data_IF_461084625577
#
_entry.id   IF_461084625577
#
_cell.length_a   1.000
_cell.length_b   1.000
_cell.length_c   1.000
_cell.angle_alpha   90.00
_cell.angle_beta   90.00
_cell.angle_gamma   90.00
#
_symmetry.space_group_name_H-M   'P 1'
#
loop_
_entity.id
_entity.type
_entity.pdbx_description
1 polymer ?
#
# COMPACT_ATOMS: atom_id res chain seq x y z
N UNK A 1 -2.43 9.81 7.48
CA UNK A 1 -3.34 11.02 8.38
C UNK A 1 -3.01 11.50 9.74
N UNK A 2 -3.01 12.51 9.66
CA UNK A 2 -1.95 13.62 10.74
C UNK A 2 -3.19 14.29 11.84
N UNK A 3 -3.78 13.68 12.64
CA UNK A 3 -5.11 14.70 13.34
C UNK A 3 -4.24 15.49 14.20
N UNK A 4 -3.13 15.81 14.63
CA UNK A 4 -2.33 16.72 15.55
C UNK A 4 -1.44 17.95 14.09
N UNK A 5 -1.74 17.34 13.38
CA UNK A 5 -0.98 18.71 12.16
C UNK A 5 -1.59 19.55 12.03
N UNK A 6 -0.80 20.17 10.37
CA UNK A 6 -1.73 21.37 9.74
C UNK A 6 -2.30 20.19 8.40
N UNK A 7 -3.44 20.31 8.09
CA UNK A 7 -4.36 19.30 7.23
C UNK A 7 -3.63 19.88 6.20
N UNK A 8 -3.00 20.69 5.39
CA UNK A 8 -2.40 20.75 4.14
C UNK A 8 -1.02 20.33 3.81
N UNK A 9 -0.28 21.13 5.01
CA UNK A 9 1.32 20.69 4.73
C UNK A 9 1.95 20.38 5.66
N UNK A 10 1.42 19.68 6.48
CA UNK A 10 1.67 18.27 7.50
C UNK A 10 2.68 18.51 8.47
N UNK A 11 3.26 19.98 8.75
CA UNK A 11 4.16 20.63 10.09
C UNK A 11 2.99 20.69 11.17
N UNK A 12 3.97 20.58 12.12
CA UNK A 12 3.63 20.37 13.57
C UNK A 12 3.57 21.47 14.49
N UNK A 13 3.09 21.78 15.77
CA UNK A 13 3.34 22.83 16.89
C UNK A 13 5.25 23.34 16.99
N UNK A 14 5.95 21.98 16.44
CA UNK A 14 7.23 22.66 16.52
C UNK A 14 7.83 23.20 15.45
N UNK A 15 6.77 23.19 14.42
CA UNK A 15 7.52 23.87 13.11
C UNK A 15 6.53 25.35 12.82
N UNK A 16 5.15 25.08 13.25
CA UNK A 16 3.75 25.81 13.39
C UNK A 16 3.34 25.72 14.26
N UNK A 17 3.72 26.48 15.39
CA UNK A 17 3.17 26.97 16.99
C UNK A 17 1.81 27.19 17.05
N UNK A 18 1.51 27.64 16.08
CA UNK A 18 0.02 28.63 16.23
C UNK A 18 -1.25 27.68 14.91
N UNK A 19 -1.30 26.43 15.30
CA UNK A 19 -2.27 25.62 14.83
C UNK A 19 -3.64 25.52 15.21
N UNK A 20 -4.50 26.15 14.17
CA UNK A 20 -5.35 26.73 14.49
C UNK A 20 -6.41 25.64 13.76
N UNK A 21 -8.07 25.13 14.77
CA UNK A 21 -8.93 24.77 14.28
C UNK A 21 -9.64 25.13 12.76
N UNK A 22 -10.23 24.50 12.04
CA UNK A 22 -11.66 24.74 11.31
C UNK A 22 -12.44 25.53 12.51
N UNK A 23 -13.16 27.06 12.26
CA UNK A 23 -13.92 27.45 13.01
C UNK A 23 -15.04 26.62 13.12
N UNK A 24 -15.54 26.39 11.69
CA UNK A 24 -17.04 25.59 11.65
C UNK A 24 -16.56 24.35 12.65
N UNK A 25 -16.49 22.99 11.42
CA UNK A 25 -16.34 21.88 12.00
C UNK A 25 -15.22 21.30 13.29
N UNK A 26 -14.62 22.35 13.15
CA UNK A 26 -13.39 22.11 14.34
C UNK A 26 -12.39 20.13 14.02
N UNK A 27 -12.72 19.38 12.86
CA UNK A 27 -11.88 18.70 13.03
C UNK A 27 -10.42 18.33 12.45
N UNK A 28 -10.80 19.64 11.12
CA UNK A 28 -9.00 20.11 10.78
C UNK A 28 -8.23 21.24 11.52
N UNK A 29 -7.21 20.81 11.33
CA UNK A 29 -6.16 21.90 11.83
C UNK A 29 -5.46 22.77 10.97
N UNK A 30 -5.20 24.13 10.72
CA UNK A 30 -4.26 24.83 9.73
C UNK A 30 -3.17 25.48 10.17
N UNK A 31 -1.71 25.57 9.66
CA UNK A 31 -1.05 26.83 10.67
C UNK A 31 -1.37 27.94 10.01
N UNK A 32 -2.44 28.62 9.29
CA UNK A 32 -2.76 29.82 8.52
C UNK A 32 -3.90 29.51 7.52
N UNK A 33 -4.17 30.80 6.84
CA UNK A 33 -5.28 30.66 5.90
C UNK A 33 -4.83 30.40 4.46
N UNK A 34 -3.62 30.15 4.65
CA UNK A 34 -3.45 29.94 2.95
C UNK A 34 -3.60 28.80 2.66
N UNK A 35 -2.73 27.83 3.87
CA UNK A 35 -3.38 25.68 3.91
C UNK A 35 -4.79 25.77 4.00
N UNK A 36 -5.51 26.64 4.89
CA UNK A 36 -7.05 26.56 5.10
C UNK A 36 -7.36 26.58 3.45
N UNK A 37 -7.07 27.69 2.83
CA UNK A 37 -8.13 27.91 1.21
C UNK A 37 -7.51 26.68 0.79
N UNK A 38 -5.84 26.29 0.27
CA UNK A 38 -5.91 25.23 -0.40
C UNK A 38 -6.77 23.87 -0.38
N UNK A 39 -6.94 23.43 1.17
CA UNK A 39 -8.25 22.72 1.85
C UNK A 39 -9.65 22.44 1.06
N UNK A 40 -10.11 23.89 1.60
CA UNK A 40 -11.24 24.29 1.40
C UNK A 40 -11.42 24.16 -0.44
N UNK A 41 -10.76 24.46 -1.49
CA UNK A 41 -10.63 24.34 -2.32
C UNK A 41 -10.83 22.94 -2.61
N UNK A 42 -9.62 22.10 -2.62
CA UNK A 42 -9.26 20.81 -2.69
C UNK A 42 -10.33 19.81 -2.12
N UNK A 43 -11.35 20.42 -1.18
CA UNK A 43 -12.94 19.68 -0.85
C UNK A 43 -13.62 19.88 0.00
N UNK A 44 -12.93 20.38 1.35
CA UNK A 44 -13.19 20.48 2.79
C UNK A 44 -14.79 21.29 3.11
N UNK A 45 -14.51 22.41 1.71
CA UNK A 45 -16.14 22.69 1.88
C UNK A 45 -17.40 22.16 1.27
N UNK A 46 -17.27 20.97 0.82
CA UNK A 46 -18.07 20.08 0.61
C UNK A 46 -18.62 19.48 1.99
N UNK A 47 -17.49 18.68 2.98
CA UNK A 47 -17.92 18.05 3.99
C UNK A 47 -18.19 18.90 4.97
N UNK A 48 -17.19 20.05 5.34
CA UNK A 48 -17.38 21.06 6.82
C UNK A 48 -18.60 20.78 6.86
N UNK A 49 -20.00 21.31 6.46
CA UNK A 49 -21.15 21.38 6.77
C UNK A 49 -21.26 20.04 8.23
N UNK A 50 -21.13 19.19 7.47
CA UNK A 50 -22.13 17.95 7.64
C UNK A 50 -20.62 17.38 8.96
N UNK A 51 -19.28 17.13 8.85
CA UNK A 51 -18.60 17.32 9.96
C UNK A 51 -19.16 17.92 11.41
N UNK A 52 -19.49 19.37 11.27
CA UNK A 52 -20.21 20.15 12.35
C UNK A 52 -21.07 19.65 13.02
N UNK A 53 -22.09 18.97 11.87
CA UNK A 53 -23.01 18.87 12.75
C UNK A 53 -23.03 17.18 13.36
N UNK A 54 -22.27 16.43 12.62
CA UNK A 54 -21.16 15.05 13.44
C UNK A 54 -20.92 15.24 14.65
N UNK A 55 -19.77 16.25 14.41
CA UNK A 55 -19.50 16.83 15.73
C UNK A 55 -20.49 16.93 17.06
N UNK A 56 -21.28 17.66 16.22
CA UNK A 56 -22.86 18.44 17.92
C UNK A 56 -23.88 16.67 18.04
N UNK A 57 -24.11 15.77 17.24
CA UNK A 57 -24.74 14.89 17.51
C UNK A 57 -23.57 13.70 18.64
N UNK A 58 -22.33 13.66 17.96
CA UNK A 58 -21.12 12.88 18.96
C UNK A 58 -20.49 13.79 20.02
N UNK A 59 -21.54 14.77 20.74
CA UNK A 59 -20.78 15.93 21.87
C UNK A 59 -21.48 14.86 22.88
N UNK A 60 -21.78 13.78 23.05
CA UNK A 60 -22.15 12.47 23.97
C UNK A 60 -21.57 11.72 23.67
N UNK A 61 -20.71 10.69 25.16
CA UNK A 61 -19.83 9.62 24.50
C UNK A 61 -21.35 8.38 24.01
N UNK A 62 -21.61 7.61 23.03
CA UNK A 62 -22.59 6.53 23.02
C UNK A 62 -22.13 5.79 23.52
N UNK A 63 -23.38 5.03 24.81
CA UNK A 63 -22.98 3.44 25.18
C UNK A 63 -22.48 2.19 24.93
N UNK A 64 -22.69 2.36 23.48
CA UNK A 64 -21.44 1.16 22.52
C UNK A 64 -20.26 1.73 22.44
N UNK A 65 -19.86 2.84 22.90
CA UNK A 65 -18.13 2.90 22.69
C UNK A 65 -17.74 2.92 24.15
N UNK A 66 -17.08 1.87 23.79
CA UNK A 66 -16.39 1.27 25.41
C UNK A 66 -15.10 1.99 25.75
N UNK A 67 -14.71 2.30 26.48
CA UNK A 67 -13.00 3.05 26.52
C UNK A 67 -11.95 2.10 26.45
N UNK A 68 -11.05 2.03 26.20
CA UNK A 68 -9.82 0.68 25.29
C UNK A 68 -10.39 -0.43 24.94
N UNK A 69 -11.67 -0.07 24.23
CA UNK A 69 -11.98 -1.52 23.25
C UNK A 69 -11.41 -0.64 21.68
N UNK A 70 -11.35 -1.23 21.02
CA UNK A 70 -10.74 -1.22 19.81
C UNK A 70 -11.74 -1.62 19.06
N UNK A 71 -12.37 -2.39 18.85
CA UNK A 71 -13.02 -2.84 18.09
C UNK A 71 -15.04 -1.76 18.40
N UNK A 72 -14.88 -1.51 19.24
CA UNK A 72 -16.29 -0.66 19.57
C UNK A 72 -15.06 0.65 18.91
N UNK A 73 -14.33 1.05 18.87
CA UNK A 73 -13.84 2.54 18.46
C UNK A 73 -14.10 2.23 17.09
N UNK A 74 -13.48 1.06 16.63
CA UNK A 74 -13.95 0.59 14.96
C UNK A 74 -15.14 0.67 14.17
N UNK A 75 -16.12 -0.12 15.30
CA UNK A 75 -17.55 0.31 14.99
C UNK A 75 -17.93 1.66 14.85
N UNK A 76 -17.86 2.33 15.65
CA UNK A 76 -18.25 3.61 16.19
C UNK A 76 -17.20 4.53 14.57
N UNK A 77 -16.83 4.45 14.83
CA UNK A 77 -15.64 4.72 13.71
C UNK A 77 -16.19 4.56 12.03
N UNK A 78 -16.70 3.58 11.73
CA UNK A 78 -17.27 3.21 10.49
C UNK A 78 -18.78 3.69 10.29
N UNK A 79 -19.38 3.75 11.21
CA UNK A 79 -20.73 4.13 11.76
C UNK A 79 -20.40 6.12 11.11
N UNK A 80 -19.53 6.52 11.89
CA UNK A 80 -19.39 8.28 11.78
C UNK A 80 -19.27 8.13 9.73
N UNK A 81 -18.38 7.25 9.36
CA UNK A 81 -17.71 7.30 7.96
C UNK A 81 -19.53 7.43 7.21
N UNK A 82 -20.13 6.27 7.56
CA UNK A 82 -21.34 5.86 7.05
C UNK A 82 -22.44 6.93 7.29
N UNK A 83 -22.81 7.54 8.15
CA UNK A 83 -23.49 8.76 8.02
C UNK A 83 -22.91 9.94 7.46
N UNK A 84 -21.59 10.10 7.23
CA UNK A 84 -20.78 11.33 6.29
C UNK A 84 -21.06 10.73 4.66
N UNK A 85 -21.11 9.57 4.06
CA UNK A 85 -21.49 9.21 2.93
C UNK A 85 -22.92 9.30 2.82
N UNK A 86 -23.89 8.43 3.59
CA UNK A 86 -25.43 8.91 3.46
C UNK A 86 -26.02 10.40 3.22
N UNK A 87 -25.08 11.74 4.26
CA UNK A 87 -25.48 13.29 3.79
C UNK A 87 -25.15 13.21 2.70
N UNK A 88 -23.85 12.66 2.26
CA UNK A 88 -23.08 13.04 0.70
C UNK A 88 -23.88 12.72 -0.32
N UNK A 89 -24.99 11.60 -0.04
CA UNK A 89 -25.49 10.74 -1.24
C UNK A 89 -24.67 9.61 -1.89
N UNK A 90 -23.19 9.34 -1.69
CA UNK A 90 -22.15 8.86 -2.11
C UNK A 90 -21.22 8.19 -1.35
N UNK A 91 -20.19 7.19 -1.60
CA UNK A 91 -19.11 6.84 -1.22
C UNK A 91 -18.37 8.06 -0.79
N UNK A 92 -17.58 8.02 0.18
CA UNK A 92 -16.18 8.98 0.58
C UNK A 92 -14.98 9.20 -0.17
N UNK A 93 -15.04 10.18 -0.77
CA UNK A 93 -13.91 10.69 -1.46
C UNK A 93 -12.69 9.75 -0.20
N UNK A 94 -11.21 9.86 -0.76
CA UNK A 94 -10.12 9.56 -0.01
C UNK A 94 -9.80 10.87 1.10
N UNK A 95 -10.04 12.29 0.42
CA UNK A 95 -9.98 13.46 1.36
C UNK A 95 -10.51 13.39 2.07
N UNK A 96 -12.00 12.71 2.02
CA UNK A 96 -12.99 13.53 3.49
C UNK A 96 -12.97 12.54 4.56
N UNK A 97 -12.79 11.04 3.96
CA UNK A 97 -11.91 10.21 5.04
C UNK A 97 -10.88 10.69 5.99
N UNK A 98 -10.15 11.34 5.22
CA UNK A 98 -8.69 12.36 5.91
C UNK A 98 -9.28 12.94 6.85
N UNK A 99 -9.98 14.03 6.20
CA UNK A 99 -11.32 15.30 6.87
C UNK A 99 -11.95 14.62 8.43
N UNK A 100 -12.36 13.34 7.72
CA UNK A 100 -13.11 12.80 9.38
C UNK A 100 -12.00 11.89 10.39
N UNK A 101 -10.76 11.33 9.80
CA UNK A 101 -10.21 11.02 10.99
C UNK A 101 -8.91 12.53 11.55
N UNK A 102 -9.34 13.20 11.18
CA UNK A 102 -8.67 15.00 11.90
C UNK A 102 -8.70 15.16 13.22
N UNK A 103 -10.20 14.34 13.78
CA UNK A 103 -11.41 14.41 14.60
C UNK A 103 -10.33 14.08 15.74
N UNK A 104 -9.68 14.89 16.56
CA UNK A 104 -8.31 14.53 17.72
C UNK A 104 -9.68 13.80 19.35
N UNK A 105 -8.90 12.46 19.06
CA UNK A 105 -9.53 12.27 20.10
C UNK A 105 -9.04 11.56 21.05
N UNK A 106 -9.14 11.26 22.53
CA UNK A 106 -8.51 10.43 23.17
C UNK A 106 -8.24 8.89 22.84
N UNK A 107 -7.02 8.83 23.02
CA UNK A 107 -6.36 7.18 22.41
C UNK A 107 -7.18 6.35 23.43
N UNK A 108 -8.23 6.26 24.39
CA UNK A 108 -8.45 5.29 24.71
C UNK A 108 -10.25 5.88 25.70
N UNK A 109 -10.36 6.75 26.13
CA UNK A 109 -12.22 7.12 25.87
C UNK A 109 -12.40 7.76 25.01
N UNK A 110 -11.72 7.86 23.62
CA UNK A 110 -12.02 8.28 22.38
C UNK A 110 -13.15 9.40 22.59
N UNK A 111 -12.70 10.11 24.19
CA UNK A 111 -13.52 11.66 23.76
C UNK A 111 -13.04 12.77 22.98
N UNK A 112 -13.57 13.32 22.15
CA UNK A 112 -13.16 14.52 21.29
C UNK A 112 -12.79 15.95 22.26
N UNK A 113 -11.09 16.33 21.54
CA UNK A 113 -10.81 17.49 22.47
C UNK A 113 -11.71 18.51 22.84
N UNK A 114 -12.84 18.93 21.96
CA UNK A 114 -13.67 20.00 21.71
C UNK A 114 -15.16 19.80 22.25
N UNK A 115 -15.23 18.54 23.00
CA UNK A 115 -16.46 18.17 23.44
C UNK A 115 -17.22 19.45 25.13
N UNK A 116 -17.96 19.45 25.27
CA UNK A 116 -18.86 20.19 26.10
C UNK A 116 -17.90 20.19 27.97
N UNK A 117 -17.02 19.15 27.66
CA UNK A 117 -16.80 18.87 29.24
C UNK A 117 -15.74 19.37 29.58
N UNK A 118 -15.38 20.46 30.47
CA UNK A 118 -14.34 21.27 30.97
C UNK A 118 -13.03 20.27 30.88
N UNK A 119 -13.40 18.83 32.00
CA UNK A 119 -12.30 17.94 32.18
C UNK A 119 -11.76 17.29 31.16
N UNK A 120 -12.11 17.21 30.18
CA UNK A 120 -11.76 16.72 28.84
C UNK A 120 -11.10 17.85 27.75
N UNK A 121 -10.88 19.37 28.08
CA UNK A 121 -10.65 20.52 26.84
C UNK A 121 -9.30 20.44 26.69
N UNK A 122 -8.50 20.02 27.13
CA UNK A 122 -7.15 19.72 27.08
C UNK A 122 -6.84 18.61 26.76
N UNK A 123 -6.97 17.79 25.53
CA UNK A 123 -6.56 16.63 25.06
C UNK A 123 -5.00 17.21 25.06
N UNK A 124 -3.91 16.70 25.35
CA UNK A 124 -2.62 16.82 25.28
C UNK A 124 -2.06 15.45 23.92
N UNK A 125 -0.76 15.68 23.21
CA UNK A 125 -0.58 14.55 22.00
C UNK A 125 0.81 14.38 22.63
N UNK A 126 0.97 12.57 22.43
CA UNK A 126 2.69 12.32 22.54
C UNK A 126 3.85 13.50 21.79
N UNK A 127 4.49 13.83 22.58
CA UNK A 127 5.78 14.64 22.22
C UNK A 127 6.22 13.71 21.30
N UNK A 128 6.91 12.41 21.01
CA UNK A 128 7.37 11.90 20.61
C UNK A 128 6.96 11.35 18.83
N UNK A 129 5.91 11.04 18.90
CA UNK A 129 5.08 10.93 17.47
C UNK A 129 4.27 12.14 16.88
N UNK A 130 3.76 12.40 17.71
CA UNK A 130 2.98 13.80 18.01
C UNK A 130 1.43 12.70 16.68
N UNK A 131 1.60 11.98 16.85
CA UNK A 131 0.07 11.75 16.18
C UNK A 131 -0.89 11.01 16.97
N UNK A 132 -0.62 10.60 18.02
CA UNK A 132 -1.66 10.12 19.49
C UNK A 132 -1.99 11.30 20.29
N UNK A 133 -3.10 11.15 20.77
CA UNK A 133 -3.98 12.39 21.13
C UNK A 133 -4.67 11.75 22.94
N UNK A 134 -4.72 12.30 23.72
CA UNK A 134 -4.89 11.94 25.39
C UNK A 134 -5.34 13.37 26.01
N UNK A 135 -6.32 12.41 26.87
CA UNK A 135 -6.50 13.60 28.08
C UNK A 135 -5.75 13.50 29.32
N UNK A 136 -5.85 13.79 30.30
CA UNK A 136 -5.07 13.76 31.39
C UNK A 136 -5.44 12.71 32.15
N UNK A 137 -6.42 11.99 32.40
CA UNK A 137 -6.62 11.09 33.25
C UNK A 137 -6.81 9.51 32.15
N UNK A 138 -5.81 9.82 31.20
CA UNK A 138 -5.95 8.93 30.24
C UNK A 138 -4.41 8.46 29.56
N UNK A 139 -3.56 9.88 30.06
CA UNK A 139 -2.33 10.13 29.96
C UNK A 139 -1.57 8.56 30.30
N UNK A 140 -1.28 7.78 30.93
CA UNK A 140 -0.59 6.89 31.02
C UNK A 140 -0.83 5.50 30.35
N UNK A 141 -2.31 5.36 30.44
CA UNK A 141 -2.93 4.17 29.53
C UNK A 141 -2.41 4.46 28.43
N UNK A 142 -2.54 5.79 27.57
CA UNK A 142 -2.18 5.89 26.14
C UNK A 142 -1.11 5.55 25.57
N UNK A 143 0.15 6.23 26.79
CA UNK A 143 1.18 6.19 26.67
C UNK A 143 2.17 4.67 26.63
N UNK A 144 1.20 3.97 27.86
CA UNK A 144 1.33 2.33 27.83
C UNK A 144 1.09 1.77 26.57
N UNK A 145 -0.07 1.92 26.47
CA UNK A 145 -0.52 0.86 25.14
C UNK A 145 0.05 1.28 23.33
N UNK A 146 0.12 2.37 23.30
CA UNK A 146 1.18 2.79 21.96
C UNK A 146 2.56 2.52 22.08
N UNK A 147 3.13 2.44 23.66
CA UNK A 147 4.28 2.60 23.31
C UNK A 147 5.09 1.65 22.12
N UNK A 148 5.00 0.76 22.10
CA UNK A 148 5.44 -0.21 20.62
C UNK A 148 5.48 0.52 19.19
N UNK A 149 4.00 1.49 19.24
CA UNK A 149 3.74 1.82 17.79
C UNK A 149 4.60 3.24 17.81
N UNK A 150 4.74 3.59 18.57
CA UNK A 150 4.82 5.73 18.73
C UNK A 150 6.10 5.78 17.78
N UNK A 151 7.46 4.88 17.61
CA UNK A 151 7.96 5.08 16.85
C UNK A 151 7.92 5.13 15.48
N UNK A 152 6.93 3.78 14.91
CA UNK A 152 6.34 3.73 13.94
C UNK A 152 5.50 4.43 13.47
N UNK A 153 4.76 5.13 14.27
CA UNK A 153 4.04 6.69 14.25
C UNK A 153 4.70 7.94 13.45
N UNK A 154 5.67 8.09 14.32
CA UNK A 154 6.80 8.90 14.31
C UNK A 154 7.28 8.58 12.47
N UNK A 155 8.17 7.74 12.75
CA UNK A 155 8.23 7.80 11.17
C UNK A 155 7.46 7.91 9.63
N UNK A 156 6.08 6.96 10.47
CA UNK A 156 4.77 7.44 9.34
C UNK A 156 4.74 8.84 8.85
N UNK A 157 4.88 9.99 10.17
CA UNK A 157 4.78 11.20 9.79
C UNK A 157 5.99 11.96 9.41
N UNK A 158 7.22 11.75 10.11
CA UNK A 158 8.33 12.24 9.60
C UNK A 158 8.29 11.80 7.77
N UNK A 159 7.93 10.77 7.61
CA UNK A 159 8.39 10.03 5.95
C UNK A 159 6.86 10.97 5.14
N UNK A 160 5.69 11.08 5.46
CA UNK A 160 4.64 11.59 4.81
C UNK A 160 4.60 12.83 4.81
N UNK A 161 5.32 13.53 5.65
CA UNK A 161 5.33 14.93 5.40
C UNK A 161 6.94 15.70 4.71
N UNK A 162 7.80 14.71 4.85
CA UNK A 162 9.40 15.08 3.97
C UNK A 162 8.71 14.79 2.43
N UNK A 163 8.00 13.88 1.97
CA UNK A 163 7.55 13.15 0.70
C UNK A 163 6.92 14.38 0.22
N UNK A 164 5.82 14.83 1.32
CA UNK A 164 4.80 15.94 0.97
C UNK A 164 5.85 17.35 0.47
N UNK A 165 6.65 17.93 1.26
CA UNK A 165 7.24 19.14 1.23
C UNK A 165 8.04 18.92 -0.01
N UNK A 166 8.57 17.86 -0.16
CA UNK A 166 9.78 17.36 -1.60
C UNK A 166 9.11 17.94 -2.78
N UNK A 167 7.53 17.21 -3.08
CA UNK A 167 6.72 17.39 -3.72
C UNK A 167 6.81 18.94 -4.16
N UNK A 168 6.46 19.51 -3.19
CA UNK A 168 6.33 20.98 -3.50
C UNK A 168 7.16 21.51 -3.80
N UNK A 169 8.64 21.33 -3.53
CA UNK A 169 9.85 21.81 -3.67
C UNK A 169 10.22 21.96 -4.74
N UNK A 170 10.05 20.74 -5.48
CA UNK A 170 10.99 20.05 -7.36
C UNK A 170 9.49 20.06 -7.82
N UNK A 171 8.10 20.10 -7.32
CA UNK A 171 6.91 19.88 -8.06
C UNK A 171 6.83 17.74 -8.62
N UNK A 172 7.60 17.18 -8.28
CA UNK A 172 7.48 15.75 -8.36
C UNK A 172 7.94 15.04 -7.14
N UNK A 173 7.34 13.94 -6.79
CA UNK A 173 7.75 12.95 -5.61
C UNK A 173 9.40 12.68 -5.76
N UNK A 174 9.97 12.08 -4.97
CA UNK A 174 11.59 11.62 -5.10
C UNK A 174 11.58 10.76 -5.92
N UNK A 175 11.79 10.57 -7.36
CA UNK A 175 12.24 9.60 -8.26
C UNK A 175 12.97 8.65 -8.04
N UNK A 176 13.05 7.28 -7.42
CA UNK A 176 13.83 5.97 -7.47
C UNK A 176 14.63 5.87 -9.22
N UNK A 177 14.09 6.78 -9.77
CA UNK A 177 14.92 6.39 -11.62
C UNK A 177 15.96 6.66 -11.77
N UNK A 178 17.20 6.75 -11.28
CA UNK A 178 18.39 7.15 -11.92
C UNK A 178 19.13 5.78 -11.35
N UNK A 179 19.82 4.84 -12.23
CA UNK A 179 20.84 3.80 -12.80
C UNK A 179 21.07 3.69 -14.13
N UNK A 180 22.10 4.99 -14.06
CA UNK A 180 23.28 4.72 -15.31
C UNK A 180 24.03 3.43 -14.44
N UNK A 181 24.08 3.28 -13.18
CA UNK A 181 25.08 2.62 -12.24
C UNK A 181 24.75 1.45 -11.82
N UNK A 182 23.35 0.70 -11.82
CA UNK A 182 23.42 -0.56 -11.30
C UNK A 182 24.12 -1.30 -11.66
N UNK A 183 24.65 -2.27 -11.01
CA UNK A 183 25.52 -3.67 -11.24
C UNK A 183 24.24 -4.84 -11.32
N UNK A 184 24.80 -5.19 -12.26
CA UNK A 184 23.51 -6.52 -12.77
C UNK A 184 23.57 -7.59 -11.64
N UNK A 185 22.21 -7.70 -11.16
CA UNK A 185 22.00 -9.04 -9.71
C UNK A 185 22.35 -10.52 -10.57
N UNK A 186 24.17 -10.41 -10.27
CA UNK A 186 24.72 -11.66 -10.37
C UNK A 186 24.06 -13.10 -9.10
N UNK A 187 23.44 -12.38 -8.09
CA UNK A 187 22.71 -12.91 -6.64
C UNK A 187 21.58 -11.95 -6.19
N UNK A 188 20.33 -12.46 -5.62
CA UNK A 188 19.52 -11.24 -4.90
C UNK A 188 20.30 -11.08 -3.99
N UNK A 189 20.13 -9.42 -3.55
CA UNK A 189 20.66 -9.05 -2.15
C UNK A 189 19.73 -9.64 -0.97
N UNK A 190 20.33 -9.65 0.17
CA UNK A 190 19.82 -10.46 1.55
C UNK A 190 18.31 -9.13 1.77
N UNK A 191 18.68 -8.02 2.14
CA UNK A 191 17.50 -6.89 2.67
C UNK A 191 18.42 -5.75 1.69
N UNK A 192 17.38 -4.71 2.26
CA UNK A 192 17.23 -3.24 1.46
C UNK A 192 18.51 -2.62 1.64
N UNK A 193 19.15 -2.41 2.76
CA UNK A 193 20.47 -2.66 3.10
C UNK A 193 21.94 -2.73 2.14
N UNK A 194 21.62 -3.97 1.54
CA UNK A 194 22.48 -4.68 0.53
C UNK A 194 22.18 -4.43 -0.94
N UNK A 195 20.43 -4.09 -0.98
CA UNK A 195 20.07 -3.91 -2.20
C UNK A 195 20.21 -2.22 -2.56
N UNK A 196 20.25 -1.58 -1.65
CA UNK A 196 20.52 0.17 -1.62
C UNK A 196 21.62 0.28 -1.50
N UNK A 197 22.58 -0.19 -1.29
CA UNK A 197 24.20 -0.02 -1.66
C UNK A 197 24.43 -0.50 -2.60
N UNK A 198 24.60 -1.70 -3.08
CA UNK A 198 24.67 -1.75 -4.50
C UNK A 198 24.00 -0.70 -5.74
N UNK A 199 22.60 0.45 -5.25
CA UNK A 199 22.19 0.81 -6.30
C UNK A 199 23.20 2.13 -6.16
N UNK A 200 24.04 2.26 -5.16
CA UNK A 200 24.68 3.52 -5.52
C UNK A 200 24.31 5.02 -5.91
N UNK A 201 22.71 5.43 -4.66
CA UNK A 201 22.38 6.64 -4.70
C UNK A 201 23.00 7.54 -4.80
N UNK A 202 23.27 8.45 -5.78
CA UNK A 202 23.82 9.77 -5.76
C UNK A 202 23.15 10.82 -4.72
N UNK A 203 24.42 10.93 -3.95
CA UNK A 203 24.18 11.87 -2.67
C UNK A 203 24.21 11.48 -1.65
N UNK A 204 24.01 12.38 -0.34
CA UNK A 204 24.13 11.81 1.10
C UNK A 204 22.43 12.17 1.53
N UNK A 205 21.32 10.70 1.88
CA UNK A 205 20.34 10.36 1.53
C UNK A 205 20.22 10.00 3.28
N UNK A 206 18.74 11.34 3.65
CA UNK A 206 18.75 10.88 5.07
C UNK A 206 17.85 9.01 5.46
N UNK A 207 17.64 9.04 6.13
CA UNK A 207 17.04 7.51 6.85
C UNK A 207 15.32 7.72 6.30
N UNK A 208 14.86 8.81 6.37
CA UNK A 208 13.71 8.34 5.85
C UNK A 208 13.62 8.57 4.44
N UNK A 209 14.48 9.54 3.84
CA UNK A 209 14.44 9.50 2.50
C UNK A 209 14.64 8.22 1.74
N UNK A 210 15.58 7.23 2.42
CA UNK A 210 15.76 6.05 1.66
C UNK A 210 14.78 5.24 2.14
N UNK A 211 13.93 5.21 3.12
CA UNK A 211 12.58 4.92 3.50
C UNK A 211 11.16 5.13 1.88
N UNK A 212 11.33 5.85 1.89
CA UNK A 212 10.39 6.46 1.14
C UNK A 212 10.86 6.33 -0.49
N UNK A 213 11.89 5.94 -1.01
CA UNK A 213 12.46 5.18 -2.10
C UNK A 213 11.86 4.00 -1.86
N UNK A 214 11.51 3.02 -0.85
CA UNK A 214 11.60 1.70 -0.81
C UNK A 214 9.34 1.30 -1.65
N UNK A 215 8.90 2.77 -1.33
CA UNK A 215 7.88 3.28 -1.79
C UNK A 215 7.25 2.49 -3.03
N UNK A 216 8.51 2.89 -4.13
CA UNK A 216 8.68 2.70 -5.44
C UNK A 216 9.33 1.57 -5.92
N UNK A 217 10.23 1.11 -4.87
CA UNK A 217 11.30 0.32 -5.21
C UNK A 217 10.76 -1.35 -4.36
N UNK A 218 9.79 -1.30 -4.12
CA UNK A 218 9.10 -2.77 -3.37
C UNK A 218 8.66 -3.04 -4.73
N UNK A 219 7.88 -2.64 -5.53
CA UNK A 219 7.21 -3.18 -6.56
C UNK A 219 8.07 -4.11 -7.55
N UNK A 220 8.99 -3.88 -8.21
CA UNK A 220 10.14 -4.26 -8.95
C UNK A 220 10.74 -5.25 -8.33
N UNK A 221 11.78 -5.05 -7.13
CA UNK A 221 12.25 -5.86 -6.40
C UNK A 221 11.86 -7.16 -5.95
N UNK A 222 10.33 -6.83 -5.44
CA UNK A 222 9.49 -8.03 -5.01
C UNK A 222 9.43 -8.73 -6.20
N UNK A 223 9.11 -8.21 -7.04
CA UNK A 223 9.07 -9.25 -8.04
C UNK A 223 10.94 -10.07 -8.97
N UNK A 224 11.71 -9.19 -8.79
CA UNK A 224 13.22 -10.08 -8.58
C UNK A 224 13.21 -10.91 -7.78
N UNK A 225 12.62 -10.58 -6.71
CA UNK A 225 13.06 -11.62 -5.49
C UNK A 225 12.57 -12.95 -5.83
N UNK A 226 11.19 -12.71 -6.18
CA UNK A 226 10.37 -13.96 -6.94
C UNK A 226 10.55 -14.36 -7.70
N UNK A 227 11.32 -13.94 -9.24
CA UNK A 227 11.96 -14.79 -9.95
C UNK A 227 13.10 -15.45 -9.43
N UNK A 228 14.28 -14.86 -8.59
CA UNK A 228 15.42 -15.36 -7.74
C UNK A 228 14.51 -17.14 -7.16
N UNK A 229 13.67 -16.55 -6.31
CA UNK A 229 13.16 -17.73 -6.15
C UNK A 229 12.51 -18.96 -6.98
N UNK A 230 11.70 -18.48 -8.11
CA UNK A 230 11.08 -19.53 -8.86
C UNK A 230 12.54 -20.02 -9.67
N UNK A 231 13.47 -19.75 -10.54
CA UNK A 231 14.56 -19.85 -10.96
C UNK A 231 15.24 -20.76 -10.00
N UNK A 232 15.69 -20.66 -8.59
CA UNK A 232 16.12 -21.67 -8.10
C UNK A 232 15.37 -23.01 -7.54
N UNK A 233 14.47 -22.91 -7.18
CA UNK A 233 13.49 -24.20 -7.50
C UNK A 233 13.64 -24.87 -8.01
N UNK A 234 13.90 -24.24 -9.80
CA UNK A 234 14.34 -25.09 -11.02
C UNK A 234 15.34 -25.47 -11.38
N UNK A 235 16.39 -25.57 -10.31
CA UNK A 235 17.71 -25.37 -10.42
C UNK A 235 18.49 -24.80 -11.31
N UNK A 236 17.96 -23.24 -11.33
CA UNK A 236 18.60 -22.29 -12.54
C UNK A 236 18.64 -20.71 -11.67
N UNK A 237 19.42 -19.82 -12.55
CA UNK A 237 19.95 -19.02 -11.62
C UNK A 237 19.11 -17.67 -13.02
N UNK A 238 18.93 -16.29 -12.36
CA UNK A 238 18.06 -15.28 -13.12
C UNK A 238 19.05 -14.88 -14.34
N UNK A 239 20.22 -15.34 -14.37
CA UNK A 239 21.07 -15.12 -16.05
C UNK A 239 20.27 -16.22 -16.98
N UNK A 240 19.17 -17.50 -16.68
CA UNK A 240 18.59 -18.37 -17.41
C UNK A 240 17.41 -18.05 -17.37
N UNK A 241 17.03 -16.71 -17.30
CA UNK A 241 15.91 -15.77 -17.87
C UNK A 241 15.75 -15.71 -19.54
N UNK A 242 14.51 -15.89 -19.92
CA UNK A 242 14.38 -15.35 -21.37
C UNK A 242 14.62 -13.96 -21.80
N UNK A 243 15.38 -13.78 -23.20
CA UNK A 243 15.84 -12.16 -23.35
C UNK A 243 14.29 -11.62 -23.44
N UNK A 244 13.21 -12.47 -23.49
CA UNK A 244 11.66 -11.64 -23.27
C UNK A 244 10.71 -12.36 -22.22
N UNK A 245 11.08 -11.41 -21.15
CA UNK A 245 10.64 -11.71 -19.80
C UNK A 245 9.34 -11.23 -20.06
N UNK A 246 7.95 -12.14 -19.43
CA UNK A 246 6.88 -11.91 -19.34
C UNK A 246 6.16 -11.75 -17.86
N UNK A 247 5.88 -10.93 -17.35
CA UNK A 247 5.23 -11.26 -15.95
C UNK A 247 3.79 -10.63 -16.08
N UNK A 248 2.60 -11.39 -15.15
CA UNK A 248 0.96 -11.23 -15.30
C UNK A 248 0.97 -10.27 -13.85
N UNK A 249 0.16 -9.53 -13.42
CA UNK A 249 0.25 -9.35 -12.45
C UNK A 249 -1.22 -9.55 -12.19
N UNK A 250 -1.53 -10.41 -10.86
CA UNK A 250 -3.04 -10.47 -10.75
C UNK A 250 -3.87 -10.00 -9.77
N UNK A 251 -4.96 -9.50 -10.40
CA UNK A 251 -5.51 -8.19 -9.46
C UNK A 251 -5.57 -7.18 -8.89
N UNK A 252 -4.76 -6.87 -9.93
CA UNK A 252 -4.24 -5.37 -10.18
C UNK A 252 -5.67 -4.62 -10.15
N UNK A 253 -4.79 -2.97 -9.39
CA UNK A 253 -5.97 -1.93 -9.47
C UNK A 253 -5.14 -1.17 -10.12
N UNK A 254 -6.15 0.20 -10.08
CA UNK A 254 -5.52 1.67 -9.88
C UNK A 254 -3.69 1.70 -9.35
N UNK A 255 -3.56 1.45 -8.11
CA UNK A 255 -2.20 1.43 -7.29
C UNK A 255 -1.33 0.68 -8.09
N UNK A 256 -1.21 -0.55 -8.63
CA UNK A 256 -0.10 -1.24 -9.36
C UNK A 256 0.04 -0.15 -10.78
N UNK A 257 -1.29 -0.23 -11.70
CA UNK A 257 -0.59 0.78 -12.82
C UNK A 257 0.47 2.01 -12.62
N UNK A 258 0.16 2.68 -11.24
CA UNK A 258 0.82 4.07 -10.97
C UNK A 258 2.49 3.75 -10.67
N UNK A 259 2.48 2.70 -10.53
CA UNK A 259 4.49 2.04 -9.95
C UNK A 259 4.80 1.56 -11.78
N UNK A 260 4.33 1.59 -12.87
CA UNK A 260 4.47 1.43 -14.03
C UNK A 260 6.24 2.01 -14.61
N UNK A 261 6.39 3.49 -14.00
CA UNK A 261 7.87 3.25 -14.38
C UNK A 261 9.15 2.92 -13.53
N UNK A 262 8.53 2.53 -12.30
CA UNK A 262 9.64 1.71 -11.61
C UNK A 262 10.08 0.31 -11.90
N UNK A 263 9.65 -0.06 -13.04
CA UNK A 263 9.69 -1.56 -13.32
C UNK A 263 10.65 -1.09 -14.23
N UNK A 264 11.29 -0.20 -15.22
CA UNK A 264 12.84 -0.09 -15.54
C UNK A 264 13.51 -0.76 -14.46
N UNK A 265 13.70 -0.97 -13.24
CA UNK A 265 14.51 -1.78 -12.95
C UNK A 265 14.77 -2.90 -12.49
N UNK A 266 14.06 -3.43 -12.98
CA UNK A 266 13.86 -4.79 -13.82
C UNK A 266 14.49 -5.22 -14.85
N UNK A 267 15.04 -4.23 -15.96
CA UNK A 267 15.96 -4.07 -17.10
C UNK A 267 16.98 -3.91 -16.35
N UNK A 268 17.46 -2.95 -15.41
CA UNK A 268 18.61 -2.72 -14.59
C UNK A 268 19.20 -4.13 -14.26
N UNK A 269 18.27 -4.82 -13.36
CA UNK A 269 18.96 -5.68 -12.57
C UNK A 269 19.11 -6.69 -13.48
N UNK A 270 18.73 -6.89 -14.81
CA UNK A 270 18.62 -7.93 -15.94
C UNK A 270 19.20 -7.55 -17.18
N UNK A 271 20.51 -7.36 -17.42
CA UNK A 271 21.04 -6.58 -18.52
C UNK A 271 20.73 -7.51 -19.73
N UNK A 272 20.42 -9.12 -19.10
CA UNK A 272 20.26 -9.98 -20.52
C UNK A 272 19.06 -9.68 -20.91
N UNK A 273 17.56 -9.72 -20.39
CA UNK A 273 16.51 -9.40 -20.81
C UNK A 273 16.15 -7.98 -21.61
N UNK A 274 15.83 -8.41 -23.00
CA UNK A 274 15.62 -7.51 -23.89
C UNK A 274 14.46 -6.66 -24.17
N UNK A 275 13.26 -7.69 -23.87
CA UNK A 275 12.15 -7.04 -24.21
C UNK A 275 11.38 -7.10 -22.69
N UNK A 276 10.73 -6.42 -21.68
CA UNK A 276 10.02 -6.69 -20.68
C UNK A 276 8.09 -6.57 -20.76
N UNK A 277 7.78 -7.37 -20.91
CA UNK A 277 6.43 -7.31 -21.07
C UNK A 277 5.19 -7.80 -19.93
N UNK A 278 4.25 -6.79 -18.92
CA UNK A 278 3.85 -6.82 -18.14
C UNK A 278 2.48 -6.73 -18.20
N UNK A 279 1.51 -7.74 -17.92
CA UNK A 279 -0.14 -7.29 -18.21
C UNK A 279 -0.41 -7.47 -16.62
N UNK A 280 -1.08 -5.98 -16.56
CA UNK A 280 -2.07 -6.12 -15.49
C UNK A 280 -3.26 -6.64 -15.56
N UNK A 281 -3.87 -7.33 -14.59
CA UNK A 281 -5.16 -8.34 -15.15
C UNK A 281 -5.87 -7.75 -13.88
N UNK A 282 -7.27 -7.36 -13.85
CA UNK A 282 -8.03 -7.14 -12.54
C UNK A 282 -9.34 -6.56 -12.76
N UNK A 283 -10.21 -7.08 -11.88
CA UNK A 283 -11.82 -6.77 -12.98
C UNK A 283 -11.44 -5.03 -12.30
N UNK A 284 -10.71 -4.13 -11.47
CA UNK A 284 -10.85 -3.10 -10.63
C UNK A 284 -10.10 -2.14 -11.25
N UNK A 285 -9.85 -3.01 -12.41
CA UNK A 285 -8.68 -1.52 -13.38
C UNK A 285 -10.01 -0.65 -14.03
N UNK A 286 -9.54 0.73 -14.53
CA UNK A 286 -10.05 1.82 -14.49
C UNK A 286 -10.50 1.25 -16.35
N UNK A 287 -9.13 0.43 -16.91
CA UNK A 287 -8.86 0.42 -18.14
C UNK A 287 -9.10 -1.06 -18.64
N UNK A 288 -9.71 -1.55 -20.11
CA UNK A 288 -9.64 -2.33 -20.47
C UNK A 288 -9.21 -2.75 -21.94
N UNK A 289 -8.52 -3.82 -22.18
CA UNK A 289 -7.45 -4.30 -24.08
C UNK A 289 -6.90 -2.93 -23.82
N UNK A 290 -6.03 -2.50 -22.87
CA UNK A 290 -4.82 -1.26 -23.09
C UNK A 290 -4.16 -2.12 -23.22
N UNK A 291 -3.37 -1.68 -24.51
CA UNK A 291 -1.91 -1.31 -24.67
C UNK A 291 -1.03 -0.17 -24.29
N UNK A 292 -0.32 -0.25 -23.09
CA UNK A 292 0.35 1.66 -23.32
C UNK A 292 2.13 1.30 -23.17
N UNK A 293 2.70 1.93 -23.42
CA UNK A 293 4.37 2.12 -23.36
C UNK A 293 3.88 2.68 -22.38
N UNK A 294 4.84 2.39 -21.17
CA UNK A 294 5.11 3.27 -19.98
C UNK A 294 4.63 4.60 -19.46
N UNK A 295 4.16 5.17 -18.15
CA UNK A 295 3.72 6.17 -18.29
C UNK A 295 4.75 6.97 -18.29
N UNK A 296 6.27 6.65 -18.45
CA UNK A 296 7.32 7.56 -18.62
C UNK A 296 7.39 7.90 -19.87
N UNK A 297 6.68 7.45 -21.01
CA UNK A 297 6.46 7.64 -22.55
C UNK A 297 5.81 9.27 -23.15
N UNK A 298 5.68 9.84 -22.21
CA UNK A 298 6.34 10.88 -22.60
C UNK A 298 7.47 11.07 -23.15
N UNK A 299 8.50 9.72 -23.74
CA UNK A 299 9.98 9.90 -24.34
C UNK A 299 10.73 8.93 -23.10
N UNK A 300 10.56 7.71 -23.89
CA UNK A 300 11.32 6.63 -23.54
C UNK A 300 12.68 6.34 -22.33
N UNK A 301 12.79 5.12 -22.24
CA UNK A 301 13.33 4.38 -21.48
C UNK A 301 14.96 4.95 -20.78
N UNK A 302 15.20 5.01 -19.99
CA UNK A 302 16.39 5.61 -19.58
C UNK A 302 17.58 5.95 -20.59
N UNK A 303 18.32 6.42 -21.48
CA UNK A 303 19.20 6.59 -21.89
C UNK A 303 20.36 5.37 -22.11
N UNK A 304 20.41 4.33 -21.19
CA UNK A 304 20.95 2.99 -20.97
C UNK A 304 20.25 2.48 -21.25
N UNK A 305 18.99 2.34 -21.12
CA UNK A 305 17.98 1.10 -21.49
C UNK A 305 17.58 1.29 -23.39
N UNK A 306 17.31 2.49 -23.69
CA UNK A 306 16.86 2.73 -24.69
C UNK A 306 18.26 2.85 -26.13
N UNK A 307 19.61 3.23 -25.26
CA UNK A 307 20.92 3.15 -26.43
C UNK A 307 21.40 1.44 -26.17
N UNK A 308 20.74 0.44 -25.34
CA UNK A 308 20.75 -1.25 -25.65
C UNK A 308 19.80 -1.90 -26.17
N UNK A 309 18.34 -0.41 -26.38
CA UNK A 309 17.30 -1.36 -27.36
C UNK A 309 16.82 -2.02 -26.87
N UNK A 310 16.42 -1.81 -25.58
CA UNK A 310 15.63 -2.66 -24.69
C UNK A 310 14.50 -2.28 -24.96
N UNK A 311 13.29 -2.71 -24.57
CA UNK A 311 11.65 -2.48 -24.69
C UNK A 311 11.03 -2.91 -23.06
N UNK A 312 9.74 -2.03 -23.02
CA UNK A 312 8.85 -2.35 -21.83
C UNK A 312 7.87 -1.91 -22.49
N UNK A 313 6.70 -2.93 -22.37
CA UNK A 313 5.38 -2.60 -22.48
C UNK A 313 4.39 -3.07 -21.61
N UNK A 314 3.41 -2.20 -21.72
CA UNK A 314 2.16 -2.75 -20.56
C UNK A 314 0.67 -3.25 -21.17
N UNK A 315 0.72 -3.96 -20.71
CA UNK A 315 -1.34 -4.35 -21.22
C UNK A 315 -2.14 -4.41 -20.05
N UNK A 316 -2.79 -4.24 -20.13
CA UNK A 316 -3.97 -3.74 -19.34
C UNK A 316 -5.37 -4.43 -19.57
N UNK A 317 -6.18 -5.19 -18.57
CA UNK A 317 -7.24 -5.99 -18.97
C UNK A 317 -8.12 -5.89 -17.84
N UNK A 318 -9.15 -5.88 -18.15
CA UNK A 318 -10.45 -5.45 -16.46
C UNK A 318 -11.00 -6.69 -16.46
N UNK A 319 -10.24 -7.98 -16.31
CA UNK A 319 -11.03 -9.39 -16.42
C UNK A 319 -10.55 -9.82 -15.24
N UNK A 320 -11.20 -11.00 -14.87
CA UNK A 320 -10.74 -11.83 -13.74
C UNK A 320 -9.47 -12.76 -14.98
N UNK A 321 -8.13 -13.04 -14.02
CA UNK A 321 -7.49 -13.64 -14.66
C UNK A 321 -7.54 -14.77 -15.43
N UNK A 322 -8.27 -15.55 -14.89
CA UNK A 322 -8.56 -16.97 -15.54
C UNK A 322 -9.83 -16.56 -17.09
N UNK A 323 -10.42 -15.54 -17.20
CA UNK A 323 -11.20 -15.42 -18.15
C UNK A 323 -10.09 -14.31 -19.32
N UNK A 324 -9.30 -13.54 -18.80
CA UNK A 324 -8.33 -13.03 -19.55
C UNK A 324 -7.51 -14.39 -20.08
N UNK A 325 -6.84 -15.29 -19.38
CA UNK A 325 -5.92 -16.44 -20.28
C UNK A 325 -6.86 -17.03 -21.38
N UNK A 326 -8.00 -17.38 -20.38
CA UNK A 326 -9.39 -17.90 -21.75
C UNK A 326 -9.63 -17.20 -23.01
N UNK A 327 -9.24 -15.48 -23.02
CA UNK A 327 -9.50 -15.34 -24.22
C UNK A 327 -8.08 -15.15 -25.40
N UNK A 328 -8.31 -14.48 -26.51
CA UNK A 328 -7.40 -14.23 -27.49
C UNK A 328 -6.94 -13.24 -27.34
N UNK A 329 -5.58 -12.92 -27.44
CA UNK A 329 -4.66 -11.71 -27.74
C UNK A 329 -5.30 -10.88 -28.73
N UNK A 330 -4.03 -9.59 -29.00
CA UNK A 330 -4.55 -8.49 -29.86
C UNK A 330 -4.41 -8.98 -31.39
N UNK A 331 -3.40 -10.27 -31.29
CA UNK A 331 -3.33 -10.92 -32.49
C UNK A 331 -4.67 -12.17 -32.95
N UNK A 332 -5.58 -12.09 -32.24
CA UNK A 332 -6.38 -13.60 -31.95
C UNK A 332 -6.25 -14.74 -31.67
N UNK A 333 -5.06 -14.69 -31.12
CA UNK A 333 -4.17 -16.33 -30.84
C UNK A 333 -3.98 -16.20 -29.36
N UNK A 334 -4.29 -17.50 -29.08
CA UNK A 334 -4.14 -18.02 -27.68
C UNK A 334 -2.95 -17.56 -26.69
N UNK A 335 -3.46 -17.32 -25.35
CA UNK A 335 -2.52 -16.25 -24.74
C UNK A 335 -1.26 -17.36 -24.14
N UNK A 336 -0.45 -17.05 -23.96
CA UNK A 336 0.65 -17.91 -23.76
C UNK A 336 0.83 -17.69 -21.66
N UNK A 337 1.48 -18.93 -21.11
CA UNK A 337 1.56 -18.63 -19.92
C UNK A 337 2.64 -17.42 -19.99
N UNK A 338 2.91 -16.52 -18.55
CA UNK A 338 4.35 -15.91 -18.48
C UNK A 338 4.96 -16.85 -17.77
N UNK A 339 6.27 -15.89 -17.22
CA UNK A 339 7.46 -16.57 -16.94
C UNK A 339 7.00 -16.33 -15.40
N UNK A 340 6.23 -15.48 -14.63
CA UNK A 340 5.70 -15.28 -13.60
C UNK A 340 4.88 -14.36 -13.29
N UNK A 341 4.05 -15.02 -12.08
CA UNK A 341 2.37 -14.94 -12.14
C UNK A 341 2.88 -13.76 -10.70
N UNK A 342 2.00 -12.84 -10.65
CA UNK A 342 2.45 -12.23 -9.06
C UNK A 342 0.90 -11.31 -9.29
N UNK A 343 0.39 -11.41 -7.62
CA UNK A 343 -0.68 -10.91 -6.58
C UNK A 343 -0.11 -10.21 -5.90
N UNK A 344 0.13 -9.27 -5.96
CA UNK A 344 0.41 -8.11 -5.11
C UNK A 344 -0.61 -7.91 -4.06
N UNK A 345 -0.64 -7.75 -2.21
CA UNK A 345 -1.26 -7.62 -1.50
C UNK A 345 -2.64 -8.69 -1.94
N UNK A 346 -2.82 -9.51 -1.57
CA UNK A 346 -3.59 -10.48 -2.64
C UNK A 346 -5.36 -9.92 -1.88
N UNK A 347 -5.15 -10.19 -0.68
CA UNK A 347 -6.27 -10.10 -0.35
C UNK A 347 -7.39 -11.82 -0.32
N UNK A 348 -6.54 -12.50 -0.72
CA UNK A 348 -7.22 -13.91 -1.18
C UNK A 348 -8.21 -14.44 0.07
N UNK A 349 -7.58 -13.98 1.14
CA UNK A 349 -8.13 -14.33 2.60
C UNK A 349 -9.55 -13.88 2.76
N UNK A 350 -9.72 -12.29 2.27
CA UNK A 350 -10.80 -11.59 2.85
C UNK A 350 -12.00 -12.53 1.81
N UNK A 351 -11.95 -12.77 0.92
CA UNK A 351 -12.96 -13.86 0.10
C UNK A 351 -13.53 -14.84 0.70
N UNK A 352 -13.15 -15.51 1.63
CA UNK A 352 -12.87 -16.79 2.21
C UNK A 352 -13.39 -17.00 3.95
N UNK A 353 -12.63 -16.18 4.29
CA UNK A 353 -12.33 -15.83 6.40
C UNK A 353 -13.62 -14.76 6.10
N UNK A 354 -14.05 -13.63 5.34
CA UNK A 354 -15.31 -13.23 6.23
C UNK A 354 -16.61 -13.81 5.99
N UNK A 355 -16.54 -15.19 5.27
CA UNK A 355 -18.36 -15.73 5.11
C UNK A 355 -19.06 -15.32 4.24
N UNK A 356 -18.46 -13.93 3.31
CA UNK A 356 -19.11 -13.91 1.98
C UNK A 356 -19.13 -14.79 0.76
N UNK A 357 -18.40 -16.12 1.07
CA UNK A 357 -18.67 -17.65 -0.13
C UNK A 357 -17.68 -18.39 0.70
N UNK A 358 -18.14 -19.66 0.32
CA UNK A 358 -17.16 -20.52 0.20
C UNK A 358 -16.04 -20.57 -0.46
N UNK A 359 -14.73 -21.43 0.06
CA UNK A 359 -14.10 -21.85 -1.25
C UNK A 359 -14.10 -22.20 -2.37
N UNK A 360 -15.20 -23.00 -3.01
CA UNK A 360 -15.83 -23.70 -3.90
C UNK A 360 -16.51 -22.12 -4.68
N UNK A 361 -17.58 -21.32 -3.84
CA UNK A 361 -17.58 -20.04 -4.53
C UNK A 361 -16.51 -18.86 -4.62
N UNK A 362 -15.18 -19.08 -4.24
CA UNK A 362 -14.45 -17.87 -4.11
C UNK A 362 -14.62 -17.73 -5.68
N UNK A 363 -14.55 -16.51 -6.20
CA UNK A 363 -14.28 -15.78 -7.43
C UNK A 363 -13.03 -16.19 -8.26
N UNK A 364 -12.03 -16.22 -7.38
CA UNK A 364 -10.52 -16.19 -7.50
C UNK A 364 -10.00 -17.77 -7.50
N UNK A 365 -11.02 -18.73 -6.96
CA UNK A 365 -10.33 -20.52 -6.87
C UNK A 365 -10.50 -20.83 -8.32
N UNK A 366 -11.13 -20.13 -9.47
CA UNK A 366 -10.42 -20.67 -10.61
C UNK A 366 -9.32 -20.25 -11.41
N UNK A 367 -8.60 -19.00 -11.03
CA UNK A 367 -7.51 -18.37 -11.22
C UNK A 367 -6.31 -19.52 -10.75
N UNK A 368 -5.99 -19.81 -9.77
CA UNK A 368 -5.28 -20.13 -8.69
C UNK A 368 -5.14 -22.22 -9.44
N UNK A 369 -6.29 -22.53 -9.57
CA UNK A 369 -6.37 -23.53 -10.37
C UNK A 369 -5.44 -23.58 -11.57
N UNK A 370 -6.06 -22.75 -12.63
CA UNK A 370 -5.24 -22.50 -13.82
C UNK A 370 -3.85 -22.29 -13.86
N UNK A 371 -3.75 -21.23 -12.79
CA UNK A 371 -1.99 -21.48 -12.36
C UNK A 371 -1.62 -22.88 -11.84
N UNK A 372 -1.75 -23.80 -11.03
CA UNK A 372 -1.68 -24.68 -10.67
C UNK A 372 -0.80 -25.59 -11.43
N UNK A 373 -2.39 -25.33 -12.22
CA UNK A 373 -2.35 -26.89 -13.35
C UNK A 373 -1.25 -26.55 -14.77
N UNK A 374 -1.50 -25.36 -15.49
CA UNK A 374 -0.43 -24.66 -16.09
C UNK A 374 1.15 -24.86 -15.56
N UNK A 375 1.18 -25.25 -13.79
CA UNK A 375 2.52 -24.99 -13.63
C UNK A 375 3.28 -23.81 -13.37
N UNK A 376 2.46 -22.32 -13.39
CA UNK A 376 3.30 -21.22 -13.43
C UNK A 376 3.99 -21.01 -12.22
N UNK A 377 5.12 -20.35 -11.75
CA UNK A 377 5.36 -20.01 -10.92
C UNK A 377 4.71 -18.88 -10.71
N UNK A 378 3.96 -18.67 -8.82
CA UNK A 378 3.17 -17.95 -8.52
C UNK A 378 3.29 -17.38 -7.03
N UNK A 379 3.58 -16.41 -7.24
CA UNK A 379 3.61 -15.46 -5.95
C UNK A 379 2.75 -14.23 -5.60
N UNK A 380 2.36 -14.50 -4.22
CA UNK A 380 1.60 -13.41 -3.67
C UNK A 380 1.80 -12.63 -2.09
N UNK A 381 1.63 -11.38 -2.50
CA UNK A 381 2.40 -10.73 -0.72
C UNK A 381 0.96 -10.16 -0.35
N UNK A 382 1.07 -9.93 1.15
CA UNK A 382 0.15 -9.63 1.66
C UNK A 382 1.12 -8.64 3.09
N UNK A 383 -0.17 -7.64 3.71
CA UNK A 383 0.36 -6.71 4.73
C UNK A 383 0.71 -6.94 5.86
N UNK A 384 -0.26 -8.19 6.56
CA UNK A 384 0.16 -8.74 7.82
C UNK A 384 0.69 -10.33 7.50
N UNK A 385 1.31 -10.85 8.60
CA UNK A 385 1.04 -12.39 8.87
C UNK A 385 0.13 -13.31 8.81
N UNK A 386 -0.70 -12.08 9.58
CA UNK A 386 -2.79 -13.23 9.56
C UNK A 386 -2.80 -13.24 8.53
N UNK A 387 -3.06 -12.25 7.46
CA UNK A 387 -3.65 -12.30 6.17
C UNK A 387 -2.25 -13.81 4.99
N UNK A 388 -1.49 -13.37 5.30
CA UNK A 388 -0.15 -14.59 4.45
C UNK A 388 -0.86 -16.03 5.14
N UNK A 389 -0.77 -16.12 6.28
CA UNK A 389 -1.06 -17.38 6.87
C UNK A 389 -2.59 -18.24 6.75
N UNK A 390 -3.56 -17.30 5.85
CA UNK A 390 -4.72 -17.39 5.56
C UNK A 390 -4.83 -17.74 4.09
N UNK A 391 -3.93 -16.89 3.24
CA UNK A 391 -3.67 -17.33 1.67
C UNK A 391 -2.70 -18.74 1.84
N UNK A 392 -1.61 -18.57 2.30
CA UNK A 392 -1.17 -19.95 2.29
C UNK A 392 -2.12 -21.27 2.19
N UNK A 393 -2.89 -21.40 3.33
CA UNK A 393 -3.36 -22.27 3.89
C UNK A 393 -4.58 -22.42 2.88
N UNK A 394 -5.42 -21.15 2.34
CA UNK A 394 -6.10 -21.38 0.89
C UNK A 394 -5.40 -22.37 -0.34
N UNK A 395 -4.08 -21.72 -0.51
CA UNK A 395 -3.48 -22.29 -1.42
C UNK A 395 -3.15 -23.91 -1.51
N UNK A 396 -2.93 -24.41 -0.37
CA UNK A 396 -2.67 -25.63 -0.06
C UNK A 396 -4.02 -26.45 -0.11
N UNK A 397 -5.08 -25.96 -0.34
CA UNK A 397 -6.48 -26.60 -0.24
C UNK A 397 -7.24 -26.47 -1.23
N UNK A 398 -6.38 -25.52 -2.48
CA UNK A 398 -6.39 -25.73 -3.52
C UNK A 398 -5.31 -26.82 -4.41
N UNK A 399 -4.49 -27.68 -3.96
CA UNK A 399 -3.43 -28.37 -4.05
C UNK A 399 -2.69 -27.86 -4.60
N UNK A 400 -2.29 -26.43 -4.59
CA UNK A 400 -1.25 -25.87 -5.04
C UNK A 400 0.33 -26.40 -4.03
N UNK A 401 1.22 -26.67 -4.88
CA UNK A 401 2.68 -26.89 -4.29
C UNK A 401 3.20 -26.00 -3.56
N UNK A 402 3.41 -25.53 -2.63
CA UNK A 402 3.75 -24.46 -1.85
C UNK A 402 5.33 -24.77 -2.10
N UNK A 403 6.20 -24.01 -2.81
CA UNK A 403 7.50 -24.00 -2.94
C UNK A 403 8.62 -22.79 -2.14
N UNK A 404 7.89 -21.65 -1.60
CA UNK A 404 8.32 -20.40 -0.64
C UNK A 404 7.37 -20.90 0.07
N UNK A 405 7.23 -21.14 1.29
CA UNK A 405 6.93 -21.09 2.45
C UNK A 405 6.37 -19.46 2.83
N UNK A 406 5.23 -19.28 3.49
CA UNK A 406 4.53 -18.32 4.20
C UNK A 406 6.25 -17.57 4.77
N UNK A 407 6.97 -16.15 4.82
CA UNK A 407 7.90 -15.38 5.06
C UNK A 407 7.85 -14.12 5.27
N UNK A 408 8.64 -13.51 5.88
CA UNK A 408 8.74 -11.87 6.01
C UNK A 408 9.70 -11.49 4.62
N UNK A 409 9.10 -10.43 3.80
CA UNK A 409 9.57 -9.97 2.27
C UNK A 409 10.57 -9.31 2.41
N UNK A 410 11.60 -9.08 2.19
CA UNK A 410 12.98 -8.16 3.06
C UNK A 410 12.81 -7.08 1.62
N UNK A 411 12.23 -6.81 1.28
CA UNK A 411 12.03 -5.76 0.27
C UNK A 411 10.65 -5.07 0.23
N UNK A 412 10.21 -5.06 1.73
CA UNK A 412 8.23 -4.13 2.09
C UNK A 412 9.02 -3.27 2.09
N UNK A 413 7.85 -2.20 1.48
CA UNK A 413 7.47 -1.07 2.06
C UNK A 413 8.33 -0.87 3.34
N UNK A 414 9.87 0.30 3.36
CA UNK A 414 9.93 0.25 4.41
C UNK A 414 8.87 1.95 5.15
N UNK A 415 8.31 2.63 4.08
CA UNK A 415 7.16 3.37 4.99
C UNK A 415 5.93 2.77 5.54
N UNK A 416 6.01 2.61 6.88
CA UNK A 416 4.82 2.17 7.49
C UNK A 416 3.04 3.05 7.05
N UNK A 417 2.08 2.22 6.81
CA UNK A 417 0.47 2.83 6.69
C UNK A 417 -0.05 2.77 8.10
N UNK A 418 -0.78 3.44 8.48
CA UNK A 418 -1.44 2.94 9.42
C UNK A 418 -2.66 3.03 9.39
N UNK A 419 -2.89 1.82 9.97
CA UNK A 419 -5.00 1.70 9.83
C UNK A 419 -5.70 2.68 10.20
N UNK A 420 -7.02 3.21 9.87
CA UNK A 420 -7.74 4.72 10.15
C UNK A 420 -8.49 4.09 11.20
N UNK A 421 -8.61 2.87 11.23
CA UNK A 421 -9.17 2.27 12.74
C UNK A 421 -9.28 1.60 13.52
N UNK A 422 -7.83 1.23 13.57
CA UNK A 422 -7.14 -0.22 14.33
C UNK A 422 -6.12 0.30 15.17
N UNK A 423 -6.18 1.59 15.73
CA UNK A 423 -5.95 2.17 16.73
C UNK A 423 -4.11 1.29 17.56
N UNK A 424 -3.03 2.36 16.77
CA UNK A 424 -1.72 1.96 17.13
C UNK A 424 -1.41 0.70 16.11
N UNK A 425 -2.39 0.71 14.95
CA UNK A 425 -1.87 -0.60 14.10
C UNK A 425 -1.42 -0.32 12.89
N UNK A 426 -0.27 -1.05 12.64
CA UNK A 426 0.22 -0.29 11.24
C UNK A 426 0.75 -1.71 10.43
N UNK A 427 1.20 -1.36 9.01
CA UNK A 427 1.25 -2.54 8.44
C UNK A 427 1.90 -1.81 7.03
N UNK A 428 2.54 -2.81 6.54
CA UNK A 428 3.51 -2.48 5.52
C UNK A 428 3.31 -3.03 4.07
N UNK A 429 3.25 -2.32 3.03
CA UNK A 429 3.15 -2.89 1.57
C UNK A 429 4.10 -3.79 1.22
N UNK A 430 3.52 -5.16 0.80
CA UNK A 430 4.58 -6.20 0.75
C UNK A 430 5.06 -6.55 1.64
N UNK A 431 4.56 -6.93 2.93
CA UNK A 431 5.50 -7.09 4.21
C UNK A 431 5.53 -8.86 4.37
N UNK A 432 4.59 -9.86 3.97
CA UNK A 432 4.57 -10.90 3.91
C UNK A 432 4.45 -11.33 2.64
N UNK A 433 5.07 -12.78 2.30
CA UNK A 433 4.80 -13.59 1.16
C UNK A 433 4.76 -14.82 1.05
N UNK A 434 4.59 -15.17 -0.09
CA UNK A 434 4.21 -16.87 -0.06
C UNK A 434 4.45 -17.12 -1.69
N UNK A 435 4.94 -18.14 -1.91
CA UNK A 435 5.15 -18.76 -3.33
C UNK A 435 4.76 -20.31 -3.95
N UNK A 436 3.96 -20.90 -4.76
CA UNK A 436 3.39 -21.93 -5.33
C UNK A 436 4.08 -22.30 -6.78
N UNK A 437 4.29 -23.24 -7.32
CA UNK A 437 4.32 -24.06 -8.81
C UNK A 437 4.14 -25.23 -8.30
N UNK A 438 3.12 -25.30 -9.41
CA UNK A 438 2.21 -26.64 -9.72
C UNK A 438 1.32 -27.39 -8.83
N UNK A 439 0.84 -28.20 -9.21
CA UNK A 439 0.07 -29.48 -7.77
C UNK A 439 1.39 -30.32 -6.60
N UNK A 440 0.76 -30.17 -5.63
CA UNK A 440 1.17 -30.97 -4.69
C UNK A 440 1.44 -32.78 -5.30
N UNK A 441 2.57 -32.97 -5.20
CA UNK A 441 2.47 -34.25 -5.22
C UNK A 441 1.64 -35.35 -4.14
N UNK A 442 1.08 -36.14 -4.87
CA UNK A 442 0.21 -36.97 -3.80
C UNK A 442 1.30 -37.85 -3.37
N UNK A 443 1.88 -37.85 -1.79
CA UNK A 443 2.54 -38.71 -1.33
C UNK A 443 2.25 -40.31 -1.95
N UNK A 444 2.53 -40.68 -2.98
CA UNK A 444 2.76 -42.57 -2.93
C UNK A 444 2.86 -42.69 -1.47
N UNK A 445 1.73 -43.33 -0.71
CA UNK A 445 1.91 -43.37 0.80
C UNK A 445 2.06 -45.92 0.18
#
# INVERSE_FOLDING_TARGET
>A
MFPNGCRTCFKHKDEAPNLQFCARCRFTRYCGSDCQKVDWDAGHKKVCKHLAALRQQTAARPPSLEPGNVASWRAFWASQGQLLADRLGRPLEMSEHFALAGQRVCGHCYYPALSAKPETSSVEECPDCLMVSFCEQHRPQVLQAHAQACQVMATTRRCATLLLHYQQAHGEPPSCLSPADLSPLEAMPLDWTAYLSQRCFPGDWSEDLMRIHTMQLTWPVTLLYALHHAQAAAGRTLADLPETLTLHLIGAATTELHSDASFEEVLHALPHVKRLQISFVGPELPIDNAVFPSSADAGTLCSSCHGARRSMTFYASQKLYHDYMGSLDGEGKQRSPPDLAFAFNSGLHEHIVQGSCSLANSTWTKTFQLLRDKGVPTYLTAYTTDEIVHDEHILRKLGCHVTMPKHEQPFKCLVPLMDNGGQYQAFWVNNMMVGFCGAEQAHAG
#
